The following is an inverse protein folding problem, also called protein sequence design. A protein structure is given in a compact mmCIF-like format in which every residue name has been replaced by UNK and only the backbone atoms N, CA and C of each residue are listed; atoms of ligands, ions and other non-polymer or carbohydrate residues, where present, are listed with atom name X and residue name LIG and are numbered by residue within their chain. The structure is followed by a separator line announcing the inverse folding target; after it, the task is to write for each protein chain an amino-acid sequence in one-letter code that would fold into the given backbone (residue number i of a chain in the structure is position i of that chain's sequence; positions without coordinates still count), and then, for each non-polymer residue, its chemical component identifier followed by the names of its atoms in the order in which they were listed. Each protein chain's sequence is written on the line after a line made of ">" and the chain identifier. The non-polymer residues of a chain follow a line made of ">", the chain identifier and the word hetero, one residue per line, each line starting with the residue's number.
data_IF_454421184879
#
_entry.id   IF_454421184879
#
_cell.length_a   1.000
_cell.length_b   1.000
_cell.length_c   1.000
_cell.angle_alpha   90.00
_cell.angle_beta   90.00
_cell.angle_gamma   90.00
#
_symmetry.space_group_name_H-M   'P 1'
#
loop_
_entity.id
_entity.type
_entity.pdbx_description
1 polymer ?
#
# COMPACT_ATOMS: atom_id res chain seq x y z
N UNK A 1 -2.38 -46.02 -24.85
CA UNK A 1 -2.83 -44.68 -24.38
C UNK A 1 -2.30 -43.46 -23.41
N UNK A 2 -1.80 -42.60 -24.43
CA UNK A 2 -1.75 -41.04 -23.73
C UNK A 2 -2.54 -40.29 -23.44
N UNK A 3 -3.01 -39.92 -22.41
CA UNK A 3 -3.72 -38.70 -21.69
C UNK A 3 -2.81 -37.29 -21.87
N UNK A 4 -3.28 -36.72 -22.78
CA UNK A 4 -3.12 -35.70 -22.99
C UNK A 4 -3.26 -34.59 -21.43
N UNK A 5 -2.35 -34.54 -20.82
CA UNK A 5 -2.38 -33.64 -19.77
C UNK A 5 -2.37 -32.37 -20.76
N UNK A 6 -3.86 -31.53 -20.75
CA UNK A 6 -3.80 -29.95 -21.21
C UNK A 6 -3.41 -29.40 -20.27
N UNK A 7 -2.20 -28.92 -19.91
CA UNK A 7 -2.02 -27.77 -19.16
C UNK A 7 -2.44 -26.62 -19.59
N UNK A 8 -3.60 -26.07 -19.56
CA UNK A 8 -4.16 -25.17 -19.79
C UNK A 8 -3.47 -23.70 -19.26
N UNK A 9 -2.56 -23.03 -19.99
CA UNK A 9 -1.83 -21.96 -19.97
C UNK A 9 -2.79 -21.14 -19.09
N UNK A 10 -3.01 -20.62 -18.01
CA UNK A 10 -3.61 -19.22 -17.48
C UNK A 10 -3.48 -18.20 -18.33
N UNK A 11 -4.23 -17.62 -18.92
CA UNK A 11 -4.12 -15.59 -19.70
C UNK A 11 -3.13 -14.87 -18.59
N UNK A 12 -2.12 -14.25 -19.03
CA UNK A 12 -1.46 -13.19 -18.79
C UNK A 12 -2.89 -12.08 -17.93
N UNK A 13 -2.08 -11.43 -16.79
CA UNK A 13 -2.75 -10.45 -16.73
C UNK A 13 -3.27 -9.62 -17.85
N UNK A 14 -2.14 -9.06 -18.76
CA UNK A 14 -2.19 -8.68 -19.83
C UNK A 14 -2.80 -9.17 -21.19
N UNK A 15 -3.07 -9.93 -21.29
CA UNK A 15 -4.08 -10.71 -22.31
C UNK A 15 -5.65 -10.64 -21.73
N UNK A 16 -5.80 -11.15 -20.56
CA UNK A 16 -7.16 -10.85 -19.96
C UNK A 16 -7.42 -9.63 -19.49
N UNK A 17 -6.73 -8.56 -19.35
CA UNK A 17 -7.42 -7.00 -19.73
C UNK A 17 -7.86 -6.73 -21.13
N UNK A 18 -6.87 -7.09 -22.30
CA UNK A 18 -6.98 -6.87 -22.99
C UNK A 18 -8.20 -7.73 -23.72
N UNK A 19 -8.80 -8.69 -23.66
CA UNK A 19 -10.02 -9.37 -23.65
C UNK A 19 -11.30 -8.59 -23.08
N UNK A 20 -11.12 -8.06 -21.79
CA UNK A 20 -11.89 -7.67 -21.23
C UNK A 20 -12.66 -6.07 -21.83
N UNK A 21 -11.10 -5.08 -22.01
CA UNK A 21 -11.14 -3.91 -22.41
C UNK A 21 -11.81 -3.89 -23.95
N UNK A 22 -11.87 -5.12 -24.45
CA UNK A 22 -12.57 -4.98 -26.22
C UNK A 22 -14.11 -5.38 -25.81
N UNK A 23 -14.21 -6.19 -24.74
CA UNK A 23 -15.74 -6.39 -24.72
C UNK A 23 -16.28 -5.34 -24.15
N UNK A 24 -15.48 -4.39 -23.27
CA UNK A 24 -15.97 -3.31 -23.01
C UNK A 24 -16.95 -1.80 -24.01
N UNK A 25 -18.29 -1.40 -23.89
CA UNK A 25 -18.69 -0.30 -24.57
C UNK A 25 -17.59 0.97 -24.00
N UNK A 26 -18.19 1.97 -24.77
CA UNK A 26 -17.00 3.27 -24.88
C UNK A 26 -17.54 4.25 -23.10
N UNK A 27 -18.92 3.99 -22.75
CA UNK A 27 -19.23 4.46 -21.64
C UNK A 27 -18.31 4.00 -20.55
N UNK A 28 -18.33 2.33 -20.60
CA UNK A 28 -17.73 1.46 -19.19
C UNK A 28 -16.31 1.74 -19.18
N UNK A 29 -15.19 1.67 -20.61
CA UNK A 29 -14.10 2.29 -20.45
C UNK A 29 -14.41 3.80 -19.93
N UNK A 30 -14.85 4.67 -20.44
CA UNK A 30 -14.35 5.78 -19.72
C UNK A 30 -14.65 5.85 -18.20
N UNK A 31 -15.95 5.12 -17.53
CA UNK A 31 -15.89 4.87 -16.20
C UNK A 31 -14.89 4.27 -15.45
N UNK A 32 -14.20 3.59 -16.42
CA UNK A 32 -12.94 2.60 -15.82
C UNK A 32 -12.06 3.54 -15.64
N UNK A 33 -11.59 4.67 -16.61
CA UNK A 33 -10.62 5.19 -16.55
C UNK A 33 -10.92 6.32 -14.70
N UNK A 34 -12.29 6.58 -15.15
CA UNK A 34 -12.59 7.48 -14.22
C UNK A 34 -12.43 7.47 -12.57
N UNK A 35 -12.32 5.60 -12.45
CA UNK A 35 -12.26 5.04 -11.72
C UNK A 35 -11.20 5.19 -10.81
N UNK A 36 -9.89 5.42 -11.91
CA UNK A 36 -8.34 5.71 -11.37
C UNK A 36 -8.34 7.10 -10.11
N UNK A 37 -9.32 7.97 -10.46
CA UNK A 37 -8.93 9.20 -10.16
C UNK A 37 -10.28 9.37 -8.93
N UNK A 38 -11.06 8.85 -8.71
CA UNK A 38 -11.91 9.15 -8.01
C UNK A 38 -12.21 7.90 -6.70
N UNK A 39 -12.78 8.01 -5.51
CA UNK A 39 -12.64 6.99 -4.44
C UNK A 39 -13.93 6.34 -4.89
N UNK A 40 -15.27 6.62 -5.43
CA UNK A 40 -16.23 5.83 -5.23
C UNK A 40 -16.87 6.00 -6.64
N UNK A 41 -17.80 4.42 -7.19
CA UNK A 41 -18.47 4.83 -8.37
C UNK A 41 -19.32 5.67 -8.72
N UNK A 42 -20.16 6.44 -7.51
CA UNK A 42 -20.98 7.42 -7.63
C UNK A 42 -20.06 8.97 -8.09
N UNK A 43 -19.18 8.86 -8.02
CA UNK A 43 -18.14 9.87 -7.98
C UNK A 43 -17.80 9.77 -9.66
N UNK A 44 -17.28 8.55 -9.62
CA UNK A 44 -16.79 8.53 -11.07
C UNK A 44 -17.75 8.16 -11.87
N UNK A 45 -18.95 8.24 -11.79
CA UNK A 45 -20.18 7.72 -12.72
C UNK A 45 -20.71 9.31 -12.44
N UNK A 46 -20.79 10.54 -12.05
CA UNK A 46 -20.99 11.77 -11.95
C UNK A 46 -19.83 12.28 -12.77
N UNK A 47 -18.73 12.07 -12.67
CA UNK A 47 -17.65 12.89 -13.59
C UNK A 47 -17.46 12.20 -14.75
N UNK A 48 -17.85 11.31 -15.44
CA UNK A 48 -18.42 11.02 -16.75
C UNK A 48 -19.77 11.48 -17.54
N UNK A 49 -20.49 12.25 -16.16
CA UNK A 49 -21.93 13.10 -16.27
C UNK A 49 -22.83 11.25 -16.74
N UNK A 50 -22.74 10.41 -15.90
CA UNK A 50 -23.68 9.48 -15.94
C UNK A 50 -24.31 9.35 -14.79
N UNK A 51 -25.09 8.42 -14.62
CA UNK A 51 -26.31 8.40 -12.69
C UNK A 51 -25.53 7.27 -12.50
N UNK A 52 -25.65 7.65 -10.92
CA UNK A 52 -24.65 6.24 -10.14
C UNK A 52 -25.61 5.01 -10.74
N UNK A 53 -26.77 4.91 -10.49
CA UNK A 53 -27.72 3.71 -10.75
C UNK A 53 -27.22 3.06 -12.07
N UNK A 54 -26.96 3.42 -13.23
CA UNK A 54 -26.36 3.26 -14.23
C UNK A 54 -25.44 2.17 -13.79
N UNK A 55 -24.07 2.81 -13.64
CA UNK A 55 -22.83 1.50 -13.28
C UNK A 55 -22.92 0.28 -12.38
N UNK A 56 -24.01 0.76 -11.19
CA UNK A 56 -24.08 -0.39 -10.39
C UNK A 56 -25.20 -1.57 -10.94
N UNK A 57 -25.71 -1.35 -12.13
CA UNK A 57 -26.30 -2.48 -13.23
C UNK A 57 -25.69 -3.25 -14.17
N UNK A 58 -23.60 -2.64 -14.03
CA UNK A 58 -23.14 -3.05 -15.24
C UNK A 58 -22.71 -4.43 -15.21
N UNK A 59 -22.51 -5.21 -16.12
CA UNK A 59 -21.46 -6.73 -15.25
C UNK A 59 -20.33 -6.26 -14.87
N UNK A 60 -20.21 -7.34 -13.93
CA UNK A 60 -18.58 -7.44 -12.94
C UNK A 60 -17.56 -7.28 -14.02
N UNK A 61 -17.50 -7.69 -15.24
CA UNK A 61 -16.40 -7.30 -16.09
C UNK A 61 -15.85 -5.98 -16.70
N UNK A 62 -16.60 -5.06 -15.80
CA UNK A 62 -16.07 -3.92 -15.84
C UNK A 62 -15.48 -3.19 -14.30
N UNK A 63 -16.05 -4.13 -13.20
CA UNK A 63 -15.33 -3.53 -12.05
C UNK A 63 -13.73 -4.83 -12.35
N UNK A 64 -13.94 -6.08 -13.17
CA UNK A 64 -12.53 -6.69 -12.90
C UNK A 64 -11.48 -5.68 -13.54
N UNK A 65 -11.98 -4.85 -14.63
CA UNK A 65 -11.14 -3.98 -15.76
C UNK A 65 -10.66 -2.73 -14.70
N UNK A 66 -11.33 -2.20 -13.76
CA UNK A 66 -11.06 -1.44 -12.79
C UNK A 66 -10.24 -1.76 -12.19
N UNK A 67 -10.41 -3.23 -11.48
CA UNK A 67 -9.13 -3.40 -10.44
C UNK A 67 -7.59 -4.26 -11.26
N UNK A 68 -8.08 -4.85 -12.35
CA UNK A 68 -6.78 -4.21 -13.24
C UNK A 68 -6.14 -3.70 -13.36
N UNK A 69 -6.67 -2.52 -14.01
CA UNK A 69 -5.93 -1.03 -14.16
C UNK A 69 -5.34 -0.60 -12.44
N UNK A 70 -6.03 -0.58 -11.63
CA UNK A 70 -5.37 -0.35 -10.36
C UNK A 70 -4.54 -1.05 -9.28
N UNK A 71 -4.55 -2.41 -9.93
CA UNK A 71 -2.95 -3.02 -9.98
C UNK A 71 -1.72 -2.78 -10.87
N UNK A 72 -2.02 -2.77 -12.08
CA UNK A 72 -0.69 -2.19 -12.45
C UNK A 72 -0.20 -0.81 -12.20
N UNK A 73 -0.91 0.28 -11.92
CA UNK A 73 -0.55 1.34 -10.83
C UNK A 73 -0.24 1.24 -9.79
N UNK A 74 -0.21 -0.03 -9.14
CA UNK A 74 0.03 -0.60 -7.68
C UNK A 74 1.81 -0.59 -8.14
N UNK A 75 1.73 -1.43 -9.31
CA UNK A 75 2.98 -2.40 -9.52
C UNK A 75 4.25 -1.52 -10.40
N UNK A 76 3.23 -0.57 -10.53
CA UNK A 76 4.37 0.70 -11.28
C UNK A 76 4.87 1.48 -10.14
N UNK A 77 3.81 2.05 -9.08
CA UNK A 77 4.41 2.89 -8.00
C UNK A 77 5.14 1.87 -7.01
N UNK A 78 5.01 1.00 -7.14
CA UNK A 78 6.14 -0.01 -6.43
C UNK A 78 7.46 -0.62 -6.81
N UNK A 79 7.40 -0.29 -8.11
CA UNK A 79 8.60 -0.47 -9.00
C UNK A 79 9.44 0.71 -8.69
N UNK A 80 8.50 2.14 -9.37
CA UNK A 80 9.33 3.08 -8.64
C UNK A 80 9.54 3.29 -7.26
N UNK A 81 9.03 3.07 -6.21
CA UNK A 81 9.97 3.35 -5.32
C UNK A 81 10.97 2.61 -4.84
N UNK A 82 11.08 0.87 -5.44
CA UNK A 82 12.21 0.19 -5.36
C UNK A 82 13.39 1.07 -6.41
N UNK A 83 12.69 1.70 -7.05
CA UNK A 83 13.64 1.92 -7.88
C UNK A 83 14.38 3.38 -7.41
N UNK A 84 13.79 4.17 -6.62
CA UNK A 84 14.19 5.44 -5.68
C UNK A 84 14.87 4.81 -4.64
N UNK A 85 14.54 3.26 -3.81
CA UNK A 85 15.55 2.78 -2.96
C UNK A 85 16.79 3.14 -3.29
N UNK A 86 16.72 1.91 -4.47
CA UNK A 86 17.98 1.71 -5.26
C UNK A 86 18.59 3.10 -4.99
N UNK A 87 18.38 4.08 -5.76
CA UNK A 87 19.19 5.11 -5.81
C UNK A 87 19.84 5.91 -4.40
N UNK A 88 18.59 5.96 -3.56
CA UNK A 88 19.11 6.40 -2.52
C UNK A 88 20.41 5.23 -1.07
N UNK A 89 19.83 4.30 -1.47
CA UNK A 89 21.54 2.83 -1.40
C UNK A 89 22.46 3.29 -1.82
N UNK A 90 22.27 3.42 -2.92
CA UNK A 90 23.52 3.96 -3.57
C UNK A 90 24.13 5.58 -3.71
N UNK A 91 23.60 6.30 -3.33
CA UNK A 91 24.09 8.05 -2.74
C UNK A 91 24.67 7.26 -1.25
N UNK A 92 23.85 6.93 -0.57
CA UNK A 92 24.89 6.49 1.22
C UNK A 92 25.80 5.49 0.75
N UNK A 93 26.53 4.73 -0.34
CA UNK A 93 27.56 3.78 -0.82
C UNK A 93 28.28 4.73 -0.86
N UNK A 94 27.92 5.82 -1.61
CA UNK A 94 29.09 6.95 -2.06
C UNK A 94 29.48 7.62 -1.02
N UNK A 95 28.92 7.84 0.02
CA UNK A 95 29.15 8.73 1.20
C UNK A 95 30.07 7.80 1.85
N UNK A 96 30.59 6.71 1.96
CA UNK A 96 31.68 5.76 2.40
C UNK A 96 33.35 6.58 1.45
N UNK A 97 33.05 7.16 0.41
CA UNK A 97 34.56 7.29 -0.23
C UNK A 97 34.09 8.84 -0.74
N UNK A 98 33.59 9.72 0.01
CA UNK A 98 33.61 11.04 0.44
C UNK A 98 35.13 11.46 0.84
N UNK A 99 35.20 12.72 0.72
CA UNK A 99 36.55 13.33 1.44
C UNK A 99 35.85 13.94 3.27
N UNK A 100 35.09 13.79 3.20
CA UNK A 100 34.77 14.76 4.60
C UNK A 100 34.65 13.41 5.18
N UNK A 101 35.84 12.97 6.34
CA UNK A 101 36.01 12.13 7.20
C UNK A 101 34.07 11.97 7.88
N UNK A 102 33.42 12.70 8.11
CA UNK A 102 32.57 13.02 9.16
C UNK A 102 31.45 12.30 8.06
N UNK A 103 31.22 12.68 6.99
CA UNK A 103 30.49 11.76 5.68
C UNK A 103 30.71 10.51 5.56
N UNK A 104 31.53 10.17 5.70
CA UNK A 104 31.96 9.10 5.72
C UNK A 104 31.64 7.97 7.39
N UNK A 105 31.80 8.28 8.01
CA UNK A 105 31.70 7.91 9.54
C UNK A 105 30.26 7.69 9.56
N UNK A 106 29.34 8.60 9.14
CA UNK A 106 27.47 8.58 9.47
C UNK A 106 27.42 7.71 8.07
N UNK A 107 27.97 7.92 7.27
CA UNK A 107 27.16 6.78 6.03
C UNK A 107 27.72 5.42 6.38
N UNK A 108 28.68 5.14 7.08
CA UNK A 108 29.49 3.81 7.31
C UNK A 108 28.42 3.78 8.67
N UNK A 109 28.28 4.19 9.47
CA UNK A 109 27.59 3.89 10.82
C UNK A 109 25.85 3.39 10.66
N UNK A 110 25.20 4.25 9.51
CA UNK A 110 23.92 4.15 8.73
C UNK A 110 24.04 2.83 8.04
N UNK A 111 24.63 2.44 7.16
CA UNK A 111 24.79 1.06 6.71
C UNK A 111 24.51 -0.11 7.65
N UNK A 112 25.73 -0.17 8.69
CA UNK A 112 26.03 -0.99 9.94
C UNK A 112 24.63 -1.30 10.41
N UNK A 113 24.15 -0.06 11.36
CA UNK A 113 22.57 0.03 11.14
C UNK A 113 21.48 -0.70 10.88
N UNK A 114 21.84 -0.76 9.67
CA UNK A 114 20.45 -1.17 8.82
C UNK A 114 20.84 -2.56 8.07
N UNK A 115 22.44 -3.22 8.67
CA UNK A 115 22.49 -4.77 8.59
C UNK A 115 22.62 -5.13 9.20
N UNK A 116 23.17 -4.91 10.81
CA UNK A 116 23.34 -5.69 11.99
C UNK A 116 22.40 -5.20 12.91
N UNK A 117 21.33 -3.91 12.98
CA UNK A 117 20.55 -3.28 13.47
C UNK A 117 20.66 -2.75 14.49
N UNK A 118 20.27 -1.27 15.05
CA UNK A 118 20.99 -0.62 15.56
C UNK A 118 20.69 -1.15 17.18
N UNK A 119 21.78 -0.48 18.02
CA UNK A 119 21.86 -1.03 19.54
C UNK A 119 21.05 -0.51 20.34
N UNK A 120 20.51 -1.54 20.99
CA UNK A 120 19.43 -1.29 22.08
C UNK A 120 19.49 -0.40 22.71
N UNK A 121 19.11 1.02 22.41
CA UNK A 121 18.72 2.32 23.35
C UNK A 121 18.30 1.77 24.43
N UNK A 122 18.69 1.67 26.25
CA UNK A 122 17.98 1.63 26.98
C UNK A 122 17.61 2.88 27.73
N UNK A 123 16.28 3.29 27.45
CA UNK A 123 15.81 4.37 28.47
C UNK A 123 15.58 3.85 29.61
N UNK A 124 16.14 4.33 30.83
CA UNK A 124 15.74 4.29 31.99
C UNK A 124 14.37 5.70 32.00
N UNK A 125 13.66 5.09 32.28
CA UNK A 125 12.27 5.93 32.77
C UNK A 125 12.22 5.74 34.25
N UNK A 126 12.59 6.77 34.95
CA UNK A 126 12.24 7.33 35.99
C UNK A 126 11.27 8.17 36.47
N UNK A 127 10.62 8.04 37.56
CA UNK A 127 9.90 8.61 38.12
C UNK A 127 10.61 10.52 37.68
N UNK A 128 9.44 11.24 38.39
CA UNK A 128 9.19 12.77 38.36
C UNK A 128 10.75 13.68 38.83
N UNK A 129 11.28 12.85 40.21
CA UNK A 129 12.20 13.36 40.90
C UNK A 129 13.09 12.13 40.96
N UNK A 130 13.66 11.09 39.93
CA UNK A 130 14.56 10.55 39.95
C UNK A 130 14.15 8.82 40.69
N UNK A 131 12.87 8.71 41.32
CA UNK A 131 12.68 7.70 42.23
C UNK A 131 11.65 6.83 41.04
N UNK A 132 11.59 5.74 42.13
CA UNK A 132 10.60 4.79 41.48
C UNK A 132 9.49 5.15 40.49
N UNK A 133 9.28 4.06 39.67
CA UNK A 133 8.16 4.47 38.68
C UNK A 133 6.72 4.07 39.14
N UNK A 134 6.14 4.76 39.57
CA UNK A 134 4.62 4.04 39.73
C UNK A 134 3.58 4.03 38.67
N UNK A 135 3.34 2.63 38.62
CA UNK A 135 2.28 2.10 37.79
C UNK A 135 0.90 2.06 38.07
N UNK A 136 0.26 3.11 38.34
CA UNK A 136 -1.36 2.73 38.83
C UNK A 136 -1.88 2.17 37.60
N UNK A 137 -2.73 1.16 37.55
CA UNK A 137 -3.64 0.11 36.73
C UNK A 137 -4.60 0.70 36.82
N UNK A 138 -5.58 1.02 36.22
CA UNK A 138 -6.37 1.39 36.59
C UNK A 138 -7.67 0.18 35.58
N UNK A 139 -8.68 -0.06 36.25
CA UNK A 139 -9.49 -1.03 35.59
C UNK A 139 -11.17 -0.77 35.16
N UNK A 140 -10.91 0.10 34.41
CA UNK A 140 -12.48 0.89 34.28
C UNK A 140 -13.79 -0.25 33.35
N UNK A 141 -13.49 -1.62 33.25
CA UNK A 141 -14.64 -2.48 32.64
C UNK A 141 -15.87 -2.44 33.15
N UNK A 142 -16.12 -2.05 34.35
CA UNK A 142 -17.57 -1.87 34.99
C UNK A 142 -18.62 -0.34 34.46
N UNK A 143 -18.68 0.57 34.69
CA UNK A 143 -18.98 1.35 34.51
C UNK A 143 -19.30 1.83 33.30
N UNK A 144 -19.66 0.73 31.84
CA UNK A 144 -20.49 0.84 31.05
C UNK A 144 -21.65 0.84 31.24
N UNK A 145 -22.50 1.53 32.17
CA UNK A 145 -23.28 1.32 32.11
C UNK A 145 -24.86 0.69 33.00
N UNK A 146 -25.54 1.39 33.87
CA UNK A 146 -26.30 0.82 34.47
C UNK A 146 -26.84 1.79 35.51
N UNK A 147 -26.76 3.10 34.98
CA UNK A 147 -28.07 3.84 35.51
C UNK A 147 -29.53 4.06 34.78
N UNK A 148 -30.02 2.42 35.33
CA UNK A 148 -31.28 2.75 35.06
C UNK A 148 -32.31 1.67 36.19
N UNK A 149 -32.47 2.14 37.24
CA UNK A 149 -33.95 1.67 37.82
C UNK A 149 -33.97 2.57 39.15
N UNK A 150 -35.37 3.21 38.35
CA UNK A 150 -36.29 3.94 39.63
C UNK A 150 -36.66 2.94 40.57
#
# INVERSE_FOLDING_TARGET
>A
MSEKNSLATEPSISERFSELWQALTHNQRRFAVAMLECNTKAEAAEAINLRPDTVYRWPDAVDEVVDLMTLDAKESAVSMLTSALHKAVMVKLRGLDDGDVKVRQDSATEIMDRVLGRAKQTSEITGEDGGALVIQYINDWRNSGDDSAS
#
